data_IF_460720654063
#
_entry.id   IF_460720654063
#
_cell.length_a   1.000
_cell.length_b   1.000
_cell.length_c   1.000
_cell.angle_alpha   90.00
_cell.angle_beta   90.00
_cell.angle_gamma   90.00
#
_symmetry.space_group_name_H-M   'P 1'
#
loop_
_entity.id
_entity.type
_entity.pdbx_description
1 polymer ?
#
# COMPACT_ATOMS: atom_id res chain seq x y z
N UNK A 1 -20.88 5.51 -2.68
CA UNK A 1 -19.62 5.03 -1.67
C UNK A 1 -20.31 5.46 -0.23
N UNK A 2 -20.65 6.76 -0.10
CA UNK A 2 -20.98 6.98 0.76
C UNK A 2 -21.83 5.91 2.08
N UNK A 3 -22.72 5.40 1.45
CA UNK A 3 -23.53 4.60 1.63
C UNK A 3 -23.47 3.34 1.86
N UNK A 4 -21.92 2.72 0.95
CA UNK A 4 -21.33 1.42 1.23
C UNK A 4 -19.95 1.59 2.45
N UNK A 5 -19.96 2.67 3.01
CA UNK A 5 -19.17 2.71 3.78
C UNK A 5 -17.84 3.86 3.55
N UNK A 6 -17.99 4.22 2.43
CA UNK A 6 -16.55 5.59 2.05
C UNK A 6 -16.37 5.96 4.60
N UNK A 7 -14.85 6.76 3.65
CA UNK A 7 -14.47 7.47 4.99
C UNK A 7 -15.59 8.77 5.03
N UNK A 8 -16.31 9.11 6.05
CA UNK A 8 -16.43 10.27 6.14
C UNK A 8 -16.33 10.60 7.86
N UNK A 9 -15.60 11.79 8.22
CA UNK A 9 -15.41 12.29 9.42
C UNK A 9 -16.80 12.31 10.09
N UNK A 10 -17.55 12.82 10.13
CA UNK A 10 -18.98 13.48 10.89
C UNK A 10 -19.70 11.95 11.33
N UNK A 11 -19.49 10.47 10.18
CA UNK A 11 -19.98 9.76 10.25
C UNK A 11 -19.19 8.76 11.68
N UNK A 12 -17.74 8.71 11.10
CA UNK A 12 -16.96 7.99 12.27
C UNK A 12 -16.63 8.85 13.55
N UNK A 13 -16.79 9.97 13.99
CA UNK A 13 -16.74 10.39 15.20
C UNK A 13 -18.35 10.46 15.72
N UNK A 14 -18.85 11.09 15.39
CA UNK A 14 -20.09 11.41 15.54
C UNK A 14 -21.17 10.45 15.83
N UNK A 15 -21.06 9.61 14.67
CA UNK A 15 -22.14 8.52 14.58
C UNK A 15 -21.73 7.05 15.10
N UNK A 16 -20.42 7.02 15.33
CA UNK A 16 -19.59 6.14 15.92
C UNK A 16 -19.77 4.69 14.77
N UNK A 17 -19.21 5.27 12.89
CA UNK A 17 -19.50 4.38 12.31
C UNK A 17 -17.89 3.54 12.10
N UNK A 18 -17.03 3.20 13.32
CA UNK A 18 -15.69 2.94 13.18
C UNK A 18 -15.54 1.73 12.28
N UNK A 19 -16.86 1.14 11.22
CA UNK A 19 -16.63 -0.16 10.58
C UNK A 19 -16.16 0.63 9.17
N UNK A 20 -16.62 1.87 8.83
CA UNK A 20 -15.95 2.44 7.63
C UNK A 20 -14.49 2.61 7.38
N UNK A 21 -14.07 2.67 8.53
CA UNK A 21 -12.14 2.34 8.29
C UNK A 21 -11.83 1.28 8.13
N UNK A 22 -12.56 0.09 8.20
CA UNK A 22 -12.21 -0.88 7.46
C UNK A 22 -12.43 -1.50 6.06
N UNK A 23 -14.25 -0.73 5.85
CA UNK A 23 -14.55 -1.16 4.84
C UNK A 23 -14.31 -0.06 3.14
N UNK A 24 -13.63 1.23 3.66
CA UNK A 24 -13.01 1.96 3.03
C UNK A 24 -12.06 1.24 1.68
N UNK A 25 -11.54 0.00 2.67
CA UNK A 25 -10.44 -0.22 1.61
C UNK A 25 -10.70 -1.00 0.38
N UNK A 26 -11.73 -1.67 0.60
CA UNK A 26 -12.20 -2.02 -0.95
C UNK A 26 -13.19 -0.98 -1.77
N UNK A 27 -13.31 -0.33 -1.26
CA UNK A 27 -14.24 1.21 -2.11
C UNK A 27 -13.03 1.78 -2.83
N UNK A 28 -13.60 2.31 -4.21
CA UNK A 28 -12.47 3.16 -5.25
C UNK A 28 -13.54 4.19 -5.98
N UNK A 29 -13.26 5.20 -6.02
CA UNK A 29 -13.76 6.39 -6.79
C UNK A 29 -13.89 6.47 -7.77
N UNK A 30 -14.11 5.52 -8.81
CA UNK A 30 -13.80 5.70 -9.97
C UNK A 30 -13.14 4.45 -11.20
N UNK A 31 -13.03 4.29 -12.12
CA UNK A 31 -12.37 2.51 -12.68
C UNK A 31 -10.55 2.94 -12.76
N UNK A 32 -10.26 4.19 -13.18
CA UNK A 32 -9.17 4.45 -13.18
C UNK A 32 -8.20 4.13 -12.06
N UNK A 33 -9.06 4.98 -11.00
CA UNK A 33 -8.44 4.69 -9.43
C UNK A 33 -8.34 3.41 -9.18
N UNK A 34 -9.11 2.30 -9.14
CA UNK A 34 -9.72 0.85 -9.23
C UNK A 34 -8.33 0.33 -10.32
N UNK A 35 -8.62 0.55 -11.85
CA UNK A 35 -7.04 0.22 -12.27
C UNK A 35 -5.57 0.19 -11.63
N UNK A 36 -5.63 2.00 -11.20
CA UNK A 36 -3.94 2.34 -10.74
C UNK A 36 -3.76 1.20 -9.54
N UNK A 37 -4.94 0.50 -8.38
CA UNK A 37 -5.00 -0.08 -7.24
C UNK A 37 -4.48 -1.54 -7.64
N UNK A 38 -5.45 -1.84 -8.33
CA UNK A 38 -4.86 -3.08 -9.12
C UNK A 38 -4.01 -3.54 -9.77
N UNK A 39 -3.48 -2.49 -10.31
CA UNK A 39 -2.01 -3.05 -11.25
C UNK A 39 -0.90 -2.72 -10.71
N UNK A 40 -0.80 -1.62 -9.05
CA UNK A 40 0.20 -1.16 -8.12
C UNK A 40 0.24 -2.74 -7.63
N UNK A 41 -1.10 -3.26 -7.26
CA UNK A 41 -1.11 -4.72 -5.68
C UNK A 41 -0.59 -5.63 -6.93
N UNK A 42 -1.05 -6.05 -8.31
CA UNK A 42 -0.47 -7.09 -9.01
C UNK A 42 1.32 -7.02 -8.96
N UNK A 43 2.07 -5.72 -9.58
CA UNK A 43 3.42 -5.50 -9.67
C UNK A 43 3.90 -6.03 -8.15
N UNK A 44 3.62 -4.95 -7.24
CA UNK A 44 4.40 -4.74 -5.72
C UNK A 44 3.91 -6.59 -5.27
N UNK A 45 2.66 -6.46 -5.02
CA UNK A 45 1.83 -7.47 -3.70
C UNK A 45 2.50 -8.86 -4.56
N UNK A 46 2.75 -9.30 -5.91
CA UNK A 46 2.99 -10.46 -6.26
C UNK A 46 4.90 -10.58 -6.27
N UNK A 47 5.42 -9.57 -6.30
CA UNK A 47 6.84 -9.77 -6.27
C UNK A 47 7.30 -10.29 -4.22
N UNK A 48 6.06 -9.11 -3.67
CA UNK A 48 6.45 -9.50 -1.95
C UNK A 48 6.00 -10.39 -1.58
N UNK A 49 4.91 -11.36 -2.23
CA UNK A 49 4.41 -12.80 -2.01
C UNK A 49 5.26 -13.49 -2.02
N UNK A 50 5.78 -13.46 -3.01
CA UNK A 50 7.12 -14.78 -3.66
C UNK A 50 8.09 -14.77 -2.88
N UNK A 51 9.10 -13.31 -1.73
CA UNK A 51 9.75 -13.36 -1.17
C UNK A 51 9.62 -13.45 0.47
N UNK A 52 8.04 -13.22 0.77
CA UNK A 52 8.04 -12.93 2.50
C UNK A 52 6.90 -14.01 2.67
N UNK A 53 5.89 -14.65 1.35
CA UNK A 53 4.92 -15.45 1.18
C UNK A 53 3.20 -14.48 1.67
N UNK A 54 2.09 -15.39 1.09
CA UNK A 54 0.99 -14.96 0.87
C UNK A 54 0.48 -14.06 3.02
N UNK A 55 0.89 -15.12 3.52
CA UNK A 55 0.15 -14.25 5.01
C UNK A 55 1.06 -13.06 5.28
N UNK A 56 2.20 -12.78 5.23
CA UNK A 56 2.83 -11.64 5.96
C UNK A 56 2.11 -10.32 4.71
N UNK A 57 2.44 -10.81 3.87
CA UNK A 57 2.10 -9.67 3.09
C UNK A 57 0.31 -9.04 2.86
N UNK A 58 -0.69 -10.18 3.23
CA UNK A 58 -2.06 -9.96 3.31
C UNK A 58 -1.94 -9.17 4.63
N UNK A 59 -1.48 -9.43 5.98
CA UNK A 59 -1.49 -9.21 7.23
C UNK A 59 -0.79 -7.34 7.19
N UNK A 60 0.07 -7.26 6.26
CA UNK A 60 1.10 -6.10 5.98
C UNK A 60 -0.18 -5.15 4.91
N UNK A 61 -0.59 -5.45 4.20
CA UNK A 61 -2.08 -4.61 3.51
C UNK A 61 -3.16 -4.29 3.97
N UNK A 62 -3.20 -5.21 5.34
CA UNK A 62 -4.51 -4.76 6.18
C UNK A 62 -4.44 -3.82 7.05
N UNK A 63 -3.13 -4.25 7.80
CA UNK A 63 -2.63 -2.97 8.75
C UNK A 63 -2.49 -2.03 7.99
N UNK A 64 -1.87 -1.70 7.24
CA UNK A 64 -1.44 -0.77 6.41
C UNK A 64 -2.98 0.28 5.33
N UNK A 65 -3.38 -0.88 5.44
CA UNK A 65 -4.90 -0.05 5.24
C UNK A 65 -5.71 0.50 6.20
N UNK A 66 -6.10 -0.11 7.29
CA UNK A 66 -6.37 0.46 8.21
C UNK A 66 -5.57 1.65 8.69
N UNK A 67 -4.54 1.36 9.03
CA UNK A 67 -3.56 2.66 9.12
C UNK A 67 -3.77 3.91 8.46
N UNK A 68 -3.53 3.65 7.13
CA UNK A 68 -4.01 4.47 6.52
C UNK A 68 -5.21 5.42 6.30
N UNK A 69 -6.43 4.42 6.86
CA UNK A 69 -7.75 4.99 7.22
C UNK A 69 -8.11 5.53 8.26
N UNK A 70 -7.40 5.47 9.42
CA UNK A 70 -7.39 6.22 10.56
C UNK A 70 -6.48 7.55 10.18
N UNK A 71 -5.61 7.60 9.65
CA UNK A 71 -4.45 8.76 9.14
C UNK A 71 -5.08 9.59 8.53
N UNK A 72 -6.08 9.17 7.34
CA UNK A 72 -7.09 9.86 6.83
C UNK A 72 -8.32 10.32 7.45
N UNK A 73 -9.15 9.92 8.40
CA UNK A 73 -9.87 10.62 9.03
C UNK A 73 -8.83 11.41 10.71
N UNK A 74 -8.29 11.05 10.79
CA UNK A 74 -7.25 12.60 11.13
C UNK A 74 -6.88 13.89 11.26
N UNK A 75 -6.60 13.43 9.62
CA UNK A 75 -6.24 15.22 9.17
C UNK A 75 -6.74 15.16 7.75
N UNK A 76 -8.01 14.38 7.53
CA UNK A 76 -8.93 15.16 6.62
C UNK A 76 -10.44 14.75 6.97
N UNK A 77 -10.93 16.04 6.73
CA UNK A 77 -12.07 15.94 7.96
C UNK A 77 -13.35 16.84 6.29
N UNK A 78 -12.85 17.66 5.34
CA UNK A 78 -13.72 17.74 4.77
C UNK A 78 -13.86 17.27 3.34
N UNK A 79 -13.38 16.02 3.21
CA UNK A 79 -13.40 15.42 1.81
C UNK A 79 -13.70 13.76 2.17
N UNK A 80 -14.35 13.27 1.53
CA UNK A 80 -14.45 11.35 1.18
C UNK A 80 -13.56 10.97 0.41
N UNK A 81 -12.82 9.94 1.28
CA UNK A 81 -11.95 9.14 1.02
C UNK A 81 -12.25 7.50 0.93
N UNK A 82 -11.52 7.11 -0.12
CA UNK A 82 -12.18 5.76 -0.12
C UNK A 82 -10.81 4.80 -1.24
N UNK A 83 -10.30 4.09 -0.56
CA UNK A 83 -9.63 3.41 -1.39
C UNK A 83 -8.25 2.43 -0.76
N UNK A 84 -8.05 1.30 -1.39
CA UNK A 84 -6.69 0.20 -1.33
C UNK A 84 -5.13 1.34 -0.87
N UNK A 85 -5.34 2.56 -1.40
CA UNK A 85 -3.81 3.08 -1.48
C UNK A 85 -3.07 3.15 -0.98
N UNK A 86 -3.63 3.14 0.53
CA UNK A 86 -2.97 3.22 2.27
C UNK A 86 -2.11 2.04 2.02
N UNK A 87 -2.73 0.50 1.81
CA UNK A 87 -2.59 -0.74 1.87
C UNK A 87 -1.26 -0.67 0.30
N UNK A 88 -1.71 -0.26 -0.27
CA UNK A 88 -0.51 0.05 -1.19
C UNK A 88 0.83 -0.18 -1.09
N UNK A 89 0.86 1.50 -0.34
CA UNK A 89 1.58 2.14 0.09
C UNK A 89 2.41 1.71 1.21
N UNK A 90 1.65 0.62 2.15
CA UNK A 90 2.11 0.49 2.63
C UNK A 90 3.54 -1.42 2.32
N UNK A 91 2.70 -1.64 1.50
CA UNK A 91 3.59 -2.66 0.43
C UNK A 91 4.83 -2.17 0.04
N UNK A 92 4.73 -0.52 -0.51
CA UNK A 92 5.46 -0.36 -1.13
C UNK A 92 6.68 0.26 0.35
N UNK A 93 6.62 0.44 1.22
CA UNK A 93 7.00 0.88 2.81
C UNK A 93 8.07 -0.30 3.01
N UNK A 94 6.99 -1.69 2.66
CA UNK A 94 7.89 -2.81 2.86
C UNK A 94 9.19 -3.16 1.75
N UNK A 95 8.36 -2.76 1.28
CA UNK A 95 9.62 -3.01 -0.44
C UNK A 95 10.85 -2.12 -0.08
N UNK A 96 10.53 -0.68 0.03
CA UNK A 96 11.70 0.12 0.54
C UNK A 96 12.53 -0.61 1.98
N UNK A 97 11.81 -1.02 3.29
CA UNK A 97 12.87 -1.84 3.79
C UNK A 97 13.45 -2.60 3.65
N UNK A 98 13.03 -3.93 2.76
CA UNK A 98 13.83 -4.70 1.99
C UNK A 98 14.88 -4.12 1.33
N UNK A 99 15.09 -3.49 0.76
CA UNK A 99 15.26 -2.91 0.10
C UNK A 99 17.30 -2.35 1.04
N UNK A 100 16.56 -1.42 1.88
CA UNK A 100 17.23 -1.09 2.92
C UNK A 100 17.98 -1.68 3.98
N UNK A 101 17.69 -2.73 4.46
CA UNK A 101 17.67 -3.93 5.29
C UNK A 101 18.96 -4.66 4.61
N UNK A 102 18.49 -4.91 3.15
CA UNK A 102 19.56 -5.93 2.00
C UNK A 102 20.21 -4.66 1.18
N UNK A 103 20.87 -3.58 1.48
CA UNK A 103 21.54 -2.49 1.16
C UNK A 103 22.70 -3.43 0.15
N UNK A 104 23.66 -3.91 1.09
CA UNK A 104 24.63 -4.50 0.60
C UNK A 104 24.77 -5.63 -0.22
N UNK A 105 23.46 -6.16 -0.58
CA UNK A 105 23.77 -7.72 -1.30
C UNK A 105 23.27 -6.68 -2.70
N UNK A 106 22.71 -5.38 -2.72
CA UNK A 106 22.11 -4.69 -4.16
C UNK A 106 23.17 -4.01 -4.79
N UNK A 107 24.18 -3.59 -3.81
CA UNK A 107 25.57 -2.50 -3.71
C UNK A 107 26.25 -3.58 -4.67
N UNK A 108 26.41 -4.91 -4.02
CA UNK A 108 27.32 -5.53 -4.74
C UNK A 108 27.03 -5.90 -5.84
N UNK A 109 25.79 -6.05 -6.13
CA UNK A 109 25.27 -7.00 -7.44
C UNK A 109 25.57 -5.83 -8.19
N UNK A 110 25.16 -4.77 -8.55
CA UNK A 110 25.35 -3.47 -9.11
C UNK A 110 27.17 -3.33 -9.64
N UNK A 111 27.67 -3.15 -9.14
CA UNK A 111 29.60 -3.34 -8.91
C UNK A 111 29.68 -4.68 -9.47
N UNK A 112 29.06 -5.80 -9.23
CA UNK A 112 29.72 -6.89 -10.54
C UNK A 112 29.55 -6.68 -11.72
N UNK A 113 28.20 -5.92 -12.12
CA UNK A 113 27.67 -5.82 -13.67
C UNK A 113 28.44 -4.38 -13.93
N UNK A 114 28.66 -3.61 -13.55
CA UNK A 114 29.41 -2.65 -14.00
C UNK A 114 30.94 -2.61 -14.04
N UNK A 115 31.40 -3.83 -13.30
CA UNK A 115 32.93 -4.10 -13.64
C UNK A 115 32.90 -5.21 -15.11
N UNK A 116 31.48 -5.80 -14.65
CA UNK A 116 31.60 -7.03 -15.77
C UNK A 116 31.33 -5.80 -17.48
N UNK A 117 30.72 -5.39 -17.29
CA UNK A 117 30.29 -3.93 -18.38
C UNK A 117 32.10 -3.38 -19.01
N UNK A 118 32.89 -3.07 -18.02
CA UNK A 118 34.19 -2.07 -17.91
C UNK A 118 34.91 -3.23 -18.65
N UNK A 119 35.23 -4.40 -18.13
CA UNK A 119 36.05 -5.43 -18.54
C UNK A 119 35.57 -5.71 -20.17
N UNK A 120 34.16 -5.60 -20.41
CA UNK A 120 33.55 -6.03 -22.13
C UNK A 120 34.17 -4.98 -23.48
N UNK A 121 34.48 -4.06 -22.57
CA UNK A 121 35.29 -3.03 -24.01
C UNK A 121 36.48 -2.71 -23.69
#
# INVERSE_FOLDING_TARGET
>A
LDKLGAIEWNKIVHRHQGWRLITCIWLHAGLVHLAANMLGLVFIGIRLEQQFGFVQIGIIYLVSGFGGSVLSTLFIRNSICVGASGALFGLLGAMLSELVTNWTIYTNKVSYHLIKLINYV
#
